data_IF_589851749466
#
_entry.id   IF_589851749466
#
_cell.length_a   1.000
_cell.length_b   1.000
_cell.length_c   1.000
_cell.angle_alpha   90.00
_cell.angle_beta   90.00
_cell.angle_gamma   90.00
#
_symmetry.space_group_name_H-M   'P 1'
#
loop_
_entity.id
_entity.type
_entity.pdbx_description
1 polymer ?
#
# COMPACT_ATOMS: atom_id res chain seq x y z
N UNK A 1 36.68 23.81 -47.91
CA UNK A 1 35.77 23.22 -46.80
C UNK A 1 35.11 21.82 -47.10
N UNK A 2 35.36 20.72 -46.87
CA UNK A 2 34.95 19.73 -47.49
C UNK A 2 33.70 19.27 -47.45
N UNK A 3 32.93 19.40 -48.75
CA UNK A 3 31.15 18.97 -48.59
C UNK A 3 30.90 18.08 -47.27
N UNK A 4 31.72 16.84 -47.39
CA UNK A 4 31.48 15.82 -46.58
C UNK A 4 31.44 16.40 -45.03
N UNK A 5 32.48 17.56 -44.38
CA UNK A 5 32.18 18.26 -42.99
C UNK A 5 31.14 18.51 -42.93
N UNK A 6 30.52 19.60 -43.66
CA UNK A 6 29.65 20.02 -43.27
C UNK A 6 28.31 19.53 -43.12
N UNK A 7 28.00 18.27 -43.93
CA UNK A 7 27.07 17.57 -44.03
C UNK A 7 27.23 16.49 -42.96
N UNK A 8 28.40 16.28 -41.95
CA UNK A 8 28.36 15.37 -40.82
C UNK A 8 28.08 16.13 -39.77
N UNK A 9 28.61 17.68 -39.76
CA UNK A 9 27.92 18.86 -38.71
C UNK A 9 26.70 19.13 -39.13
N UNK A 10 26.11 19.23 -40.12
CA UNK A 10 24.54 19.16 -40.23
C UNK A 10 23.95 17.98 -39.34
N UNK A 11 24.19 16.60 -39.88
CA UNK A 11 23.53 15.51 -38.95
C UNK A 11 23.94 15.91 -37.12
N UNK A 12 25.15 15.84 -36.88
CA UNK A 12 25.50 16.04 -35.60
C UNK A 12 24.34 16.93 -34.86
N UNK A 13 24.59 18.35 -35.22
CA UNK A 13 23.29 19.12 -34.69
C UNK A 13 22.03 19.11 -35.19
N UNK A 14 21.53 18.37 -36.19
CA UNK A 14 20.04 18.34 -36.05
C UNK A 14 19.77 16.62 -34.66
N UNK A 15 20.76 15.92 -34.90
CA UNK A 15 20.46 14.83 -33.45
C UNK A 15 20.53 15.52 -32.43
N UNK A 16 21.34 16.46 -31.77
CA UNK A 16 21.80 17.17 -30.48
C UNK A 16 20.31 18.09 -30.10
N UNK A 17 19.50 18.50 -31.24
CA UNK A 17 18.64 19.76 -31.49
C UNK A 17 17.55 18.68 -31.01
N UNK A 18 17.36 17.52 -31.78
CA UNK A 18 16.14 16.85 -31.30
C UNK A 18 16.25 16.18 -29.93
N UNK A 19 17.66 15.90 -29.65
CA UNK A 19 17.79 14.96 -28.10
C UNK A 19 17.23 15.97 -27.46
N UNK A 20 17.72 17.50 -27.25
CA UNK A 20 17.62 18.58 -26.55
C UNK A 20 16.39 19.23 -26.71
N UNK A 21 15.74 18.91 -27.86
CA UNK A 21 14.16 19.73 -28.39
C UNK A 21 13.10 19.08 -27.35
N UNK A 22 13.61 17.24 -27.33
CA UNK A 22 12.49 16.61 -26.98
C UNK A 22 12.27 16.93 -25.63
N UNK A 23 12.34 17.12 -24.86
CA UNK A 23 11.86 17.41 -23.51
C UNK A 23 10.52 18.78 -23.34
N UNK A 24 10.92 19.86 -24.57
CA UNK A 24 10.42 21.02 -24.83
C UNK A 24 9.09 20.82 -25.98
N UNK A 25 8.64 19.37 -25.79
CA UNK A 25 8.06 19.16 -27.25
C UNK A 25 6.64 18.17 -25.98
N UNK A 26 7.69 17.39 -25.23
CA UNK A 26 6.75 17.38 -24.27
C UNK A 26 6.74 17.69 -22.97
N UNK A 27 5.43 18.95 -22.90
CA UNK A 27 5.15 19.41 -22.21
C UNK A 27 4.42 18.66 -21.07
N UNK A 28 3.62 17.84 -21.20
CA UNK A 28 3.31 16.66 -20.51
C UNK A 28 3.74 15.84 -19.63
N UNK A 29 5.21 15.73 -20.18
CA UNK A 29 6.23 14.79 -19.15
C UNK A 29 6.95 15.70 -17.91
N UNK A 30 7.32 17.28 -18.68
CA UNK A 30 7.27 18.21 -17.45
C UNK A 30 6.55 18.74 -16.41
N UNK A 31 5.12 18.49 -17.14
CA UNK A 31 4.10 18.50 -15.60
C UNK A 31 4.22 17.31 -15.17
N UNK A 32 4.22 16.51 -15.70
CA UNK A 32 4.39 14.93 -14.85
C UNK A 32 5.25 14.56 -13.78
N UNK A 33 6.64 15.32 -14.08
CA UNK A 33 7.97 15.90 -13.09
C UNK A 33 7.59 16.18 -12.13
N UNK A 34 6.83 17.62 -12.40
CA UNK A 34 6.65 18.66 -11.15
C UNK A 34 5.51 18.05 -10.47
N UNK A 35 4.45 17.62 -10.67
CA UNK A 35 3.40 16.71 -9.98
C UNK A 35 4.08 15.66 -9.30
N UNK A 36 4.88 14.77 -9.35
CA UNK A 36 5.39 13.37 -9.00
C UNK A 36 6.43 14.08 -7.52
N UNK A 37 7.58 15.46 -7.92
CA UNK A 37 8.26 15.84 -6.82
C UNK A 37 7.35 16.76 -6.03
N UNK A 38 6.01 17.51 -6.50
CA UNK A 38 5.32 17.88 -5.28
C UNK A 38 4.54 16.50 -4.25
N UNK A 39 4.02 15.98 -4.94
CA UNK A 39 3.54 14.30 -4.12
C UNK A 39 4.99 13.41 -3.42
N UNK A 40 5.83 13.73 -3.92
CA UNK A 40 7.11 13.19 -3.04
C UNK A 40 7.23 14.36 -1.67
N UNK A 41 7.05 15.98 -1.80
CA UNK A 41 7.21 16.26 -0.68
C UNK A 41 5.91 16.61 0.06
N UNK A 42 4.42 16.29 -0.27
CA UNK A 42 3.46 16.16 0.52
C UNK A 42 3.53 15.03 1.46
N UNK A 43 4.12 13.69 1.21
CA UNK A 43 4.24 12.64 1.47
C UNK A 43 5.51 12.89 2.68
N UNK A 44 6.46 13.63 2.12
CA UNK A 44 7.57 13.29 3.06
C UNK A 44 7.05 14.63 4.38
N UNK A 45 6.27 15.43 4.22
CA UNK A 45 5.95 16.29 5.23
C UNK A 45 4.89 15.78 6.28
N UNK A 46 4.36 14.56 5.67
CA UNK A 46 3.36 13.75 6.69
C UNK A 46 4.02 12.66 7.15
N UNK A 47 5.00 11.76 6.47
CA UNK A 47 6.09 11.41 7.59
C UNK A 47 6.34 11.60 8.38
N UNK A 48 6.94 13.45 8.68
CA UNK A 48 7.48 13.81 9.33
C UNK A 48 6.94 14.52 10.47
N UNK A 49 5.50 14.66 10.11
CA UNK A 49 4.55 14.78 11.11
C UNK A 49 3.87 13.68 11.83
N UNK A 50 4.26 12.12 11.28
CA UNK A 50 4.03 11.43 11.84
C UNK A 50 5.25 11.00 13.53
N UNK A 51 6.09 11.14 12.82
CA UNK A 51 7.03 10.92 13.65
C UNK A 51 7.48 11.45 14.57
N UNK A 52 7.40 13.13 14.20
CA UNK A 52 6.77 14.47 15.80
C UNK A 52 6.11 13.64 16.96
N UNK A 53 4.33 13.26 16.24
CA UNK A 53 3.53 12.80 16.76
C UNK A 53 3.83 11.56 17.81
N UNK A 54 5.12 10.36 17.23
CA UNK A 54 5.23 9.69 17.64
C UNK A 54 5.88 9.64 19.10
N UNK A 55 7.09 10.44 18.99
CA UNK A 55 8.19 10.80 19.79
C UNK A 55 7.89 12.01 20.84
N UNK A 56 6.29 12.65 20.37
CA UNK A 56 5.62 13.23 21.80
C UNK A 56 4.87 11.99 22.32
N UNK A 57 4.18 10.75 21.84
CA UNK A 57 3.24 10.24 22.53
C UNK A 57 4.69 9.34 23.43
N UNK A 58 5.73 8.62 22.77
CA UNK A 58 6.57 8.23 23.52
C UNK A 58 7.37 9.37 24.97
N UNK A 59 7.33 10.46 24.90
CA UNK A 59 7.94 11.55 26.00
C UNK A 59 6.73 12.00 26.59
N UNK A 60 5.46 11.89 26.30
CA UNK A 60 4.25 11.98 27.66
C UNK A 60 4.61 10.15 28.26
N UNK A 61 4.59 9.28 27.45
CA UNK A 61 4.69 8.19 28.23
C UNK A 61 5.78 7.80 28.92
N UNK A 62 7.27 8.49 29.31
CA UNK A 62 8.16 8.68 30.01
C UNK A 62 7.89 9.20 30.29
N UNK A 63 7.76 10.95 30.60
CA UNK A 63 7.17 11.75 31.76
C UNK A 63 6.61 11.06 32.27
N UNK A 64 5.56 10.24 32.41
CA UNK A 64 4.55 9.41 33.07
C UNK A 64 5.07 8.30 33.87
N UNK A 65 5.72 7.71 33.12
CA UNK A 65 6.34 6.51 33.91
C UNK A 65 8.08 7.23 35.17
N UNK A 66 7.96 8.26 34.55
CA UNK A 66 8.94 9.23 35.52
C UNK A 66 8.04 9.63 37.01
N UNK A 67 6.58 9.54 36.81
CA UNK A 67 5.50 10.09 38.01
C UNK A 67 5.74 11.88 37.53
N UNK A 68 6.46 12.31 36.75
CA UNK A 68 6.25 13.50 36.56
C UNK A 68 4.94 14.34 35.92
N UNK A 69 4.07 13.62 35.59
CA UNK A 69 2.76 14.01 35.41
C UNK A 69 1.56 12.92 36.39
N UNK A 70 0.42 13.10 36.46
CA UNK A 70 -0.76 12.64 37.75
C UNK A 70 -1.29 11.35 36.69
N UNK A 71 -1.73 10.78 37.36
CA UNK A 71 -2.82 9.70 36.55
C UNK A 71 -3.80 9.80 36.24
N UNK A 72 -4.18 11.29 36.75
CA UNK A 72 -5.94 11.80 36.34
C UNK A 72 -5.45 12.69 34.75
N UNK A 73 -4.17 13.72 34.50
CA UNK A 73 -4.09 14.23 33.09
C UNK A 73 -3.15 13.25 32.39
N UNK A 74 -2.86 12.18 32.35
CA UNK A 74 -2.11 10.96 31.88
C UNK A 74 -3.09 10.75 30.65
N UNK A 75 -4.54 9.69 31.10
CA UNK A 75 -4.91 9.27 30.02
C UNK A 75 -5.98 10.21 28.92
N UNK A 76 -6.39 11.34 29.52
CA UNK A 76 -6.92 12.76 28.62
C UNK A 76 -5.72 13.01 27.71
N UNK A 77 -4.46 13.27 27.94
CA UNK A 77 -3.45 13.89 27.11
C UNK A 77 -3.17 12.89 26.11
N UNK A 78 -3.05 11.66 26.64
CA UNK A 78 -2.95 10.09 25.29
C UNK A 78 -3.93 9.77 24.35
N UNK A 79 -5.33 10.21 24.97
CA UNK A 79 -6.31 9.92 24.06
C UNK A 79 -6.33 11.24 22.69
N UNK A 80 -5.79 12.09 23.45
CA UNK A 80 -5.70 13.15 22.51
C UNK A 80 -4.58 13.41 21.60
N UNK A 81 -3.40 12.65 21.87
CA UNK A 81 -2.28 12.52 21.14
C UNK A 81 -2.37 10.79 19.95
N UNK A 82 -2.67 10.22 20.50
CA UNK A 82 -3.61 9.26 19.97
C UNK A 82 -4.31 9.44 19.03
N UNK A 83 -5.65 10.34 18.57
CA UNK A 83 -6.32 10.38 18.23
C UNK A 83 -5.88 11.24 17.09
N UNK A 84 -5.11 12.35 17.26
CA UNK A 84 -4.20 13.25 16.28
C UNK A 84 -2.95 11.82 15.38
N UNK A 85 -2.35 11.34 15.96
CA UNK A 85 -1.80 10.51 15.56
C UNK A 85 -2.43 9.57 14.80
N UNK A 86 -3.53 9.05 14.39
CA UNK A 86 -4.64 7.69 13.11
C UNK A 86 -5.05 9.07 12.68
N UNK A 87 -4.96 10.48 13.01
CA UNK A 87 -5.94 11.36 11.65
C UNK A 87 -4.62 11.90 10.57
N UNK A 88 -3.29 11.59 11.41
CA UNK A 88 -2.39 11.90 10.23
C UNK A 88 -2.04 10.56 9.33
N UNK A 89 -1.96 9.39 10.35
CA UNK A 89 -1.92 7.96 10.04
C UNK A 89 -2.99 7.85 8.35
N UNK A 90 -4.11 8.11 8.96
CA UNK A 90 -5.50 7.74 7.68
C UNK A 90 -4.84 9.23 6.28
N UNK A 91 -4.36 9.90 6.48
CA UNK A 91 -4.28 11.07 5.37
C UNK A 91 -3.08 10.11 4.73
N UNK A 92 -2.00 9.83 5.56
CA UNK A 92 -0.84 9.46 5.05
C UNK A 92 -1.61 7.87 3.78
N UNK A 93 -2.28 7.41 5.07
CA UNK A 93 -2.71 5.98 3.60
C UNK A 93 -3.32 6.46 2.74
N UNK A 94 -4.40 7.65 2.75
CA UNK A 94 -5.48 8.49 1.57
C UNK A 94 -4.29 8.64 0.39
N UNK A 95 -3.01 9.33 0.78
CA UNK A 95 -2.47 10.05 -0.19
C UNK A 95 -1.38 9.26 -0.67
N UNK A 96 -0.80 8.13 0.35
CA UNK A 96 -0.03 6.68 -0.74
C UNK A 96 -1.28 5.81 -1.72
N UNK A 97 -2.18 5.56 -1.30
CA UNK A 97 -3.40 5.22 -2.14
C UNK A 97 -3.66 5.43 -3.20
N UNK A 98 -3.51 7.27 -3.53
CA UNK A 98 -3.97 7.81 -4.41
C UNK A 98 -2.62 8.31 -5.17
N UNK A 99 -0.92 7.68 -5.08
CA UNK A 99 0.01 8.11 -5.79
C UNK A 99 0.37 6.53 -6.07
N UNK A 100 -0.20 5.66 -6.01
CA UNK A 100 -0.63 3.98 -6.54
C UNK A 100 -1.03 4.76 -7.19
N UNK A 101 -0.69 5.00 -9.03
CA UNK A 101 -1.67 4.48 -10.14
C UNK A 101 -2.03 3.02 -9.83
N UNK A 102 -3.67 2.80 -9.42
CA UNK A 102 -4.56 1.95 -8.98
C UNK A 102 -4.29 0.79 -9.90
N UNK A 103 -3.42 -0.23 -9.17
CA UNK A 103 -3.60 -1.30 -9.83
C UNK A 103 -4.92 -1.92 -10.66
N UNK A 104 -4.75 -1.43 -12.07
CA UNK A 104 -6.05 -1.53 -12.85
C UNK A 104 -6.64 -2.17 -12.40
N UNK A 105 -8.06 -1.78 -11.50
CA UNK A 105 -9.22 -3.17 -11.34
C UNK A 105 -9.40 -4.09 -12.43
N UNK A 106 -9.07 -5.20 -11.57
CA UNK A 106 -8.79 -6.59 -12.00
C UNK A 106 -9.18 -6.80 -13.65
N UNK A 107 -8.58 -6.38 -14.94
CA UNK A 107 -9.22 -6.74 -15.81
C UNK A 107 -9.99 -7.21 -16.06
N UNK A 108 -11.09 -8.15 -16.78
CA UNK A 108 -12.17 -9.31 -16.66
C UNK A 108 -10.94 -10.54 -17.20
N UNK A 109 -9.79 -9.99 -18.04
CA UNK A 109 -9.09 -11.56 -17.97
C UNK A 109 -8.38 -11.44 -16.37
N UNK A 110 -8.01 -10.34 -15.68
CA UNK A 110 -7.48 -11.27 -14.10
C UNK A 110 -8.30 -11.99 -13.11
N UNK A 111 -9.56 -11.51 -13.59
CA UNK A 111 -11.30 -12.25 -12.68
C UNK A 111 -11.17 -13.58 -13.42
N UNK A 112 -10.96 -13.52 -14.70
CA UNK A 112 -11.27 -14.81 -15.44
C UNK A 112 -10.25 -15.85 -15.36
N UNK A 113 -8.93 -15.22 -15.18
CA UNK A 113 -7.63 -16.32 -14.62
C UNK A 113 -8.37 -16.89 -13.35
N UNK A 114 -8.47 -16.23 -11.88
CA UNK A 114 -8.35 -16.31 -10.94
C UNK A 114 -9.65 -17.81 -10.78
N UNK A 115 -10.97 -17.15 -11.93
CA UNK A 115 -12.26 -18.16 -11.51
C UNK A 115 -11.31 -19.48 -12.16
N UNK A 116 -10.42 -19.44 -13.38
CA UNK A 116 -10.14 -20.97 -13.44
C UNK A 116 -9.07 -21.24 -12.76
N UNK A 117 -8.60 -21.18 -11.56
CA UNK A 117 -7.51 -21.76 -10.86
C UNK A 117 -8.56 -21.96 -10.41
N UNK A 118 -9.69 -21.55 -9.58
CA UNK A 118 -10.51 -22.13 -8.85
C UNK A 118 -11.03 -23.33 -9.69
N UNK A 119 -11.35 -23.39 -10.42
CA UNK A 119 -12.29 -24.31 -11.33
C UNK A 119 -11.48 -25.50 -11.17
N UNK A 120 -10.38 -25.60 -11.81
CA UNK A 120 -8.95 -26.26 -11.58
C UNK A 120 -9.17 -27.25 -10.17
N UNK A 121 -8.84 -26.30 -9.19
CA UNK A 121 -8.84 -26.34 -7.72
C UNK A 121 -10.02 -27.80 -7.60
N UNK A 122 -11.21 -26.83 -8.05
CA UNK A 122 -12.61 -27.41 -7.71
C UNK A 122 -12.33 -29.27 -7.95
N UNK A 123 -12.25 -28.96 -9.70
CA UNK A 123 -12.20 -30.54 -10.41
C UNK A 123 -11.20 -31.04 -9.66
N UNK A 124 -10.15 -31.14 -9.25
CA UNK A 124 -8.87 -32.18 -8.50
C UNK A 124 -9.58 -32.20 -7.28
N UNK A 125 -10.13 -31.07 -6.65
CA UNK A 125 -10.88 -31.95 -5.29
C UNK A 125 -12.01 -32.38 -4.82
N UNK A 126 -12.77 -32.82 -5.77
CA UNK A 126 -14.29 -33.73 -5.92
C UNK A 126 -14.01 -34.41 -6.52
N UNK A 127 -14.48 -36.28 -5.69
CA UNK A 127 -14.95 -36.35 -4.59
C UNK A 127 -14.20 -36.97 -3.63
N UNK A 128 -13.54 -36.60 -2.57
CA UNK A 128 -13.23 -37.71 -1.21
C UNK A 128 -14.17 -37.27 -0.16
N UNK A 129 -14.91 -36.70 -0.07
CA UNK A 129 -16.38 -36.19 0.79
C UNK A 129 -17.17 -36.54 0.46
N UNK A 130 -17.86 -37.16 -0.27
CA UNK A 130 -18.99 -37.49 -0.31
C UNK A 130 -19.31 -39.43 0.24
N UNK A 131 -18.39 -40.16 0.19
CA UNK A 131 -18.34 -41.37 1.28
C UNK A 131 -18.41 -41.44 2.82
N UNK A 132 -18.16 -40.54 3.57
CA UNK A 132 -17.64 -40.08 4.93
C UNK A 132 -19.53 -39.78 5.74
N UNK A 133 -20.30 -39.81 4.82
CA UNK A 133 -21.23 -39.20 6.23
C UNK A 133 -22.29 -40.31 6.00
N UNK A 134 -22.15 -41.52 6.90
CA UNK A 134 -22.94 -43.01 6.75
C UNK A 134 -22.57 -43.54 7.55
N UNK A 135 -23.45 -43.46 9.37
CA UNK A 135 -23.17 -44.16 10.15
C UNK A 135 -22.02 -43.90 11.43
N UNK A 136 -22.07 -42.98 12.21
CA UNK A 136 -22.09 -43.18 13.31
C UNK A 136 -23.10 -43.54 14.07
N UNK A 137 -22.55 -45.12 14.63
CA UNK A 137 -23.33 -45.48 15.72
C UNK A 137 -22.94 -44.69 16.73
N UNK A 138 -24.25 -43.96 17.39
CA UNK A 138 -24.37 -43.32 18.78
C UNK A 138 -24.05 -44.84 19.96
N UNK A 139 -22.72 -44.49 20.03
CA UNK A 139 -22.91 -45.54 21.69
C UNK A 139 -23.36 -45.03 22.91
N UNK A 140 -24.33 -44.52 22.98
CA UNK A 140 -24.90 -44.74 24.83
C UNK A 140 -24.30 -44.91 25.75
N UNK A 141 -23.39 -43.98 26.24
CA UNK A 141 -22.93 -44.92 27.78
C UNK A 141 -24.05 -44.70 28.80
N UNK A 142 -23.60 -45.42 29.99
CA UNK A 142 -25.09 -45.88 30.70
C UNK A 142 -26.29 -45.56 30.76
N UNK A 143 -27.14 -46.78 31.27
CA UNK A 143 -27.38 -47.21 32.47
C UNK A 143 -28.27 -48.67 32.35
N UNK A 144 -28.27 -49.43 33.93
CA UNK A 144 -28.97 -50.04 34.58
C UNK A 144 -28.49 -51.50 34.32
N UNK A 145 -28.05 -52.19 35.67
CA UNK A 145 -28.60 -52.78 36.29
C UNK A 145 -28.84 -54.10 36.22
N UNK A 146 -27.96 -55.31 36.97
CA UNK A 146 -28.58 -56.53 37.17
C UNK A 146 -27.90 -57.15 38.11
N UNK A 147 -28.47 -57.39 39.22
CA UNK A 147 -28.20 -58.35 40.93
C UNK A 147 -26.77 -59.28 40.93
#
# INVERSE_FOLDING_TARGET
>A
MDLGSIFLILALLTLVALFVGRPFFDRSAVQRDEQADQQDHEISTLLAERDRVLNALQELDFDYSMGKIPDEDYPAQRAMMLKYGAEVLRTLDTQLAAAQPSAELPSQAAEDRIEAAIAARRASSAPAYAAANGNSKVISEDDDLEV
#
